data_IF_445287797032
#
_entry.id   IF_445287797032
#
_cell.length_a   1.000
_cell.length_b   1.000
_cell.length_c   1.000
_cell.angle_alpha   90.00
_cell.angle_beta   90.00
_cell.angle_gamma   90.00
#
_symmetry.space_group_name_H-M   'P 1'
#
loop_
_entity.id
_entity.type
_entity.pdbx_description
1 polymer ?
#
# COMPACT_ATOMS: atom_id res chain seq x y z
N UNK A 1 -15.97 25.26 -7.37
CA UNK A 1 -15.13 23.90 -8.10
C UNK A 1 -14.09 23.58 -6.65
N UNK A 2 -13.96 22.29 -6.42
CA UNK A 2 -13.76 21.90 -5.39
C UNK A 2 -12.38 21.15 -6.02
N UNK A 3 -11.24 21.78 -5.49
CA UNK A 3 -10.22 21.45 -5.84
C UNK A 3 -9.81 19.84 -4.94
N UNK A 4 -9.96 18.75 -5.66
CA UNK A 4 -9.79 17.55 -4.72
C UNK A 4 -8.71 17.75 -4.40
N UNK A 5 -7.63 17.74 -3.66
CA UNK A 5 -6.90 17.53 -2.73
C UNK A 5 -6.97 15.43 -3.02
N UNK A 6 -5.79 14.91 -3.87
CA UNK A 6 -6.18 13.70 -3.78
C UNK A 6 -5.60 13.01 -2.37
N UNK A 7 -6.20 11.99 -2.01
CA UNK A 7 -6.10 11.71 -0.65
C UNK A 7 -4.52 10.88 -0.22
N UNK A 8 -4.13 10.67 0.84
CA UNK A 8 -2.72 9.73 0.51
C UNK A 8 -3.43 8.30 0.51
N UNK A 9 -4.52 8.07 0.33
CA UNK A 9 -4.38 6.24 0.01
C UNK A 9 -4.81 6.93 -1.68
N UNK A 10 -4.89 7.58 -2.42
CA UNK A 10 -5.23 7.87 -3.90
C UNK A 10 -3.97 7.90 -4.40
N UNK A 11 -2.99 8.74 -3.83
CA UNK A 11 -1.48 9.02 -3.95
C UNK A 11 -0.67 7.96 -3.82
N UNK A 12 -1.12 6.66 -2.78
CA UNK A 12 -0.67 5.42 -2.43
C UNK A 12 -0.62 4.86 -4.04
N UNK A 13 -1.90 4.63 -4.48
CA UNK A 13 -2.49 4.34 -5.18
C UNK A 13 -1.61 4.15 -6.45
N UNK A 14 -1.74 5.80 -7.06
CA UNK A 14 -0.98 6.53 -7.98
C UNK A 14 0.36 6.03 -8.03
N UNK A 15 1.20 6.08 -7.30
CA UNK A 15 2.52 5.71 -7.03
C UNK A 15 2.61 4.33 -7.25
N UNK A 16 2.07 3.46 -6.74
CA UNK A 16 1.42 1.53 -6.70
C UNK A 16 1.62 1.79 -8.06
N UNK A 17 0.67 1.95 -9.06
CA UNK A 17 0.61 1.78 -10.27
C UNK A 17 1.38 2.81 -11.21
N UNK A 18 2.11 3.78 -10.98
CA UNK A 18 3.42 4.59 -11.36
C UNK A 18 4.64 3.82 -11.20
N UNK A 19 5.12 2.81 -10.36
CA UNK A 19 5.95 2.04 -9.94
C UNK A 19 7.24 3.09 -9.51
N UNK A 20 6.32 4.01 -8.99
CA UNK A 20 7.25 5.44 -8.56
C UNK A 20 7.55 5.11 -6.57
N UNK A 21 8.69 4.80 -6.51
CA UNK A 21 9.11 4.04 -5.27
C UNK A 21 9.92 5.51 -4.29
N UNK A 22 9.46 6.61 -5.01
CA UNK A 22 9.88 7.72 -4.08
C UNK A 22 8.44 8.36 -3.54
N UNK A 23 7.81 8.43 -4.86
CA UNK A 23 6.71 8.94 -4.48
C UNK A 23 5.62 8.01 -3.71
N UNK A 24 5.55 6.78 -3.75
CA UNK A 24 5.06 6.19 -2.67
C UNK A 24 5.78 6.17 -1.08
N UNK A 25 7.04 6.01 -1.13
CA UNK A 25 7.68 6.03 0.07
C UNK A 25 6.81 7.53 0.90
N UNK A 26 6.93 8.73 -0.04
CA UNK A 26 6.61 9.49 0.17
C UNK A 26 5.17 9.86 0.77
N UNK A 27 4.41 9.10 0.86
CA UNK A 27 2.89 8.60 1.37
C UNK A 27 2.95 8.21 2.96
N UNK A 28 4.32 7.94 3.93
CA UNK A 28 4.50 7.13 5.07
C UNK A 28 5.41 7.92 5.71
N UNK A 29 4.96 8.20 7.03
CA UNK A 29 5.68 8.73 8.35
C UNK A 29 7.21 8.21 8.30
N UNK A 30 8.32 9.33 8.55
CA UNK A 30 9.56 8.21 9.05
C UNK A 30 9.55 7.07 9.81
N UNK A 31 8.50 7.03 10.96
CA UNK A 31 8.88 6.24 11.71
C UNK A 31 7.32 5.57 12.10
N UNK A 32 6.63 5.37 10.42
CA UNK A 32 5.63 4.50 10.08
C UNK A 32 5.77 3.07 10.88
N UNK A 33 4.79 2.66 11.27
CA UNK A 33 4.63 1.06 11.57
C UNK A 33 3.58 0.46 11.35
N UNK A 34 3.99 -0.87 10.18
CA UNK A 34 2.78 -1.63 9.83
C UNK A 34 2.88 -3.24 10.67
N UNK A 35 1.92 -3.80 10.29
CA UNK A 35 1.73 -4.98 11.23
C UNK A 35 0.73 -5.77 10.11
N UNK A 36 1.10 -7.17 9.87
CA UNK A 36 -0.13 -7.70 9.41
C UNK A 36 -0.57 -9.10 10.35
N UNK A 37 -2.23 -8.28 10.87
CA UNK A 37 -2.22 -9.07 12.06
C UNK A 37 -2.26 -10.72 11.58
N UNK A 38 -2.58 -11.04 10.67
CA UNK A 38 -2.64 -12.85 10.66
C UNK A 38 -0.78 -13.42 10.43
N UNK A 39 -0.29 -13.00 10.12
CA UNK A 39 0.74 -12.85 10.32
C UNK A 39 2.48 -12.03 10.96
N UNK A 40 1.89 -11.84 12.05
CA UNK A 40 2.59 -10.43 12.80
C UNK A 40 4.21 -10.37 12.70
N UNK A 41 5.07 -11.33 11.99
CA UNK A 41 6.29 -11.41 11.37
C UNK A 41 6.47 -10.56 10.40
N UNK A 42 5.76 -10.62 9.28
CA UNK A 42 5.62 -9.87 8.03
C UNK A 42 5.73 -8.30 8.37
N UNK A 43 5.64 -7.73 9.68
CA UNK A 43 5.48 -6.40 10.43
C UNK A 43 6.63 -5.17 9.47
N UNK A 44 6.08 -4.27 9.69
CA UNK A 44 7.35 -3.34 9.02
C UNK A 44 7.88 -2.24 10.25
N UNK A 45 8.84 -2.02 10.79
CA UNK A 45 9.84 -1.16 11.73
C UNK A 45 10.16 -0.03 11.09
N UNK A 46 9.31 0.90 10.33
CA UNK A 46 9.84 1.81 9.70
C UNK A 46 10.21 2.17 8.36
N UNK A 47 10.12 3.63 7.51
CA UNK A 47 9.81 3.78 6.12
C UNK A 47 10.91 2.70 5.21
N UNK A 48 12.11 2.49 6.00
CA UNK A 48 12.84 1.40 5.37
C UNK A 48 12.38 -0.02 4.91
N UNK A 49 11.84 -0.55 6.08
CA UNK A 49 11.19 -2.07 5.91
C UNK A 49 10.34 -1.95 4.41
N UNK A 50 9.54 -0.39 4.30
CA UNK A 50 8.37 -0.11 3.67
C UNK A 50 9.29 -0.06 2.14
N UNK A 51 10.67 0.44 1.87
CA UNK A 51 11.68 1.05 0.57
C UNK A 51 11.90 -0.78 0.18
N UNK A 52 12.65 -1.45 1.42
CA UNK A 52 12.66 -2.81 0.89
C UNK A 52 11.78 -3.66 0.61
N UNK A 53 10.58 -3.88 0.72
CA UNK A 53 9.85 -4.72 0.27
C UNK A 53 9.14 -4.37 -1.02
N UNK A 54 8.62 -2.74 -0.84
CA UNK A 54 8.10 -2.77 -2.44
C UNK A 54 9.44 -2.31 -3.40
N UNK A 55 10.52 -2.15 -3.69
CA UNK A 55 11.13 -1.87 -4.37
C UNK A 55 11.19 -3.31 -4.69
N UNK A 56 11.48 -4.66 -3.88
CA UNK A 56 11.49 -6.13 -4.35
C UNK A 56 10.24 -6.44 -5.22
N UNK A 57 8.66 -5.95 -4.46
CA UNK A 57 7.89 -6.07 -5.50
C UNK A 57 7.93 -5.34 -6.88
N UNK A 58 8.54 -4.09 -6.82
CA UNK A 58 8.45 -3.73 -8.33
C UNK A 58 9.41 -3.65 -9.16
N UNK A 59 9.95 -4.70 -8.69
CA UNK A 59 11.41 -5.17 -9.86
C UNK A 59 10.96 -6.36 -9.89
N UNK A 60 10.19 -7.68 -9.15
CA UNK A 60 9.85 -8.96 -9.55
C UNK A 60 8.66 -8.83 -10.41
N UNK A 61 7.50 -7.77 -10.42
CA UNK A 61 6.26 -7.76 -10.74
C UNK A 61 6.25 -6.81 -12.08
N UNK A 62 6.59 -6.48 -12.74
CA UNK A 62 6.91 -5.49 -13.83
C UNK A 62 5.36 -5.12 -14.19
N UNK A 63 4.54 -5.92 -14.28
CA UNK A 63 3.14 -5.26 -14.64
C UNK A 63 1.74 -5.02 -13.47
N UNK A 64 2.89 -4.77 -12.14
CA UNK A 64 2.12 -4.80 -11.08
C UNK A 64 1.05 -3.70 -11.31
N UNK A 65 0.00 -4.02 -10.74
CA UNK A 65 -1.32 -3.47 -10.61
C UNK A 65 -2.12 -3.31 -9.28
N UNK A 66 -2.09 -2.29 -8.63
CA UNK A 66 -3.32 -1.74 -7.59
C UNK A 66 -4.95 -1.19 -8.11
N UNK A 67 -5.71 -1.58 -8.07
CA UNK A 67 -7.23 -1.39 -7.69
C UNK A 67 -7.62 -0.68 -6.54
N UNK A 68 -7.87 0.19 -6.68
CA UNK A 68 -8.44 0.69 -4.84
C UNK A 68 -10.24 0.63 -5.57
N UNK A 69 -10.36 -0.23 -5.17
CA UNK A 69 -11.93 -0.51 -5.00
C UNK A 69 -13.00 -0.19 -4.31
N UNK A 70 -12.73 0.00 -3.25
CA UNK A 70 -13.71 1.07 -1.89
C UNK A 70 -12.60 1.68 -1.02
N UNK A 71 -12.61 2.97 -0.46
CA UNK A 71 -12.48 3.50 0.76
C UNK A 71 -13.54 4.27 1.48
N UNK A 72 -12.93 4.22 2.51
CA UNK A 72 -14.08 5.24 3.29
C UNK A 72 -12.97 5.50 4.60
N UNK A 73 -13.30 6.87 5.20
CA UNK A 73 -12.28 7.46 6.45
C UNK A 73 -12.84 8.41 7.55
N UNK A 74 -13.17 7.84 8.62
CA UNK A 74 -13.46 8.56 9.72
C UNK A 74 -12.11 9.00 10.76
N UNK A 75 -12.30 10.32 10.90
CA UNK A 75 -11.23 11.17 11.66
C UNK A 75 -9.88 11.04 10.98
N UNK A 76 -8.63 10.26 11.65
CA UNK A 76 -7.35 10.27 10.89
C UNK A 76 -7.36 9.05 10.64
N UNK A 77 -8.69 7.76 10.38
CA UNK A 77 -8.24 6.52 10.27
C UNK A 77 -9.16 6.61 8.99
N UNK A 78 -8.49 5.82 7.80
CA UNK A 78 -9.12 5.51 6.73
C UNK A 78 -9.01 3.84 6.38
N UNK A 79 -10.06 3.14 5.89
CA UNK A 79 -10.11 2.02 5.19
C UNK A 79 -10.25 2.38 3.93
N UNK A 80 -9.21 0.81 3.16
CA UNK A 80 -8.95 1.05 1.49
C UNK A 80 -8.94 -0.31 1.29
N UNK A 81 -10.21 -0.74 0.74
CA UNK A 81 -10.36 -2.55 0.24
C UNK A 81 -9.56 -2.22 -1.48
N UNK A 82 -8.88 -2.98 -1.58
CA UNK A 82 -7.82 -3.66 -2.64
C UNK A 82 -7.93 -4.69 -3.42
N UNK A 83 -7.68 -4.62 -4.76
CA UNK A 83 -7.03 -5.60 -5.12
C UNK A 83 -5.72 -5.41 -6.23
N UNK A 84 -4.28 -6.43 -5.38
CA UNK A 84 -3.36 -5.97 -6.31
C UNK A 84 -3.05 -7.50 -6.77
N UNK A 85 -2.49 -6.95 -8.18
CA UNK A 85 -2.48 -8.20 -9.42
C UNK A 85 -1.12 -8.16 -10.10
N UNK A 86 -0.64 -8.55 -10.98
CA UNK A 86 0.24 -8.80 -12.24
C UNK A 86 0.82 -10.13 -12.29
N UNK A 87 2.52 -9.78 -12.64
CA UNK A 87 3.00 -11.55 -13.26
C UNK A 87 4.47 -11.13 -12.54
N UNK A 88 4.65 -11.96 -11.85
CA UNK A 88 6.48 -12.38 -11.44
C UNK A 88 7.07 -12.62 -12.97
N UNK A 89 8.69 -12.01 -12.80
CA UNK A 89 9.38 -12.33 -13.75
C UNK A 89 9.27 -13.58 -14.36
N UNK A 90 9.13 -14.82 -13.70
CA UNK A 90 9.45 -16.25 -13.89
C UNK A 90 7.77 -16.40 -14.52
N UNK A 91 6.74 -15.64 -14.58
CA UNK A 91 5.53 -16.11 -15.15
C UNK A 91 4.24 -16.75 -14.18
N UNK A 92 5.26 -16.21 -12.79
CA UNK A 92 3.80 -16.83 -12.02
C UNK A 92 3.42 -15.92 -11.94
N UNK A 93 1.95 -16.11 -11.56
CA UNK A 93 0.45 -15.09 -11.53
C UNK A 93 0.95 -14.63 -10.15
N UNK A 94 0.52 -12.80 -9.90
CA UNK A 94 0.34 -12.77 -8.34
C UNK A 94 -0.77 -11.88 -8.05
N UNK A 95 -1.35 -12.54 -7.23
CA UNK A 95 -2.60 -11.53 -6.74
C UNK A 95 -2.72 -11.85 -5.37
N UNK A 96 -3.42 -10.61 -4.86
CA UNK A 96 -3.50 -9.82 -3.39
C UNK A 96 -4.76 -8.97 -3.51
N UNK A 97 -6.02 -9.56 -2.25
CA UNK A 97 -7.13 -9.21 -1.76
C UNK A 97 -6.80 -8.88 -0.40
N UNK A 98 -7.67 -8.07 -0.08
CA UNK A 98 -8.38 -7.60 1.14
C UNK A 98 -8.25 -6.19 1.36
N UNK A 99 -8.38 -5.42 2.72
CA UNK A 99 -8.54 -4.67 3.00
C UNK A 99 -7.12 -4.08 4.04
N UNK A 100 -6.94 -2.51 3.57
CA UNK A 100 -5.60 -1.77 4.81
C UNK A 100 -6.32 -0.85 5.51
N UNK A 101 -6.53 -0.71 6.71
CA UNK A 101 -6.36 -0.03 7.95
C UNK A 101 -5.36 1.22 8.18
N UNK A 102 -5.58 2.53 7.73
CA UNK A 102 -4.45 3.10 8.03
C UNK A 102 -4.60 4.42 9.06
N UNK A 103 -3.89 4.92 9.77
CA UNK A 103 -3.61 6.01 10.83
C UNK A 103 -3.24 6.73 9.94
N UNK A 104 -3.52 7.74 9.69
CA UNK A 104 -3.11 9.19 8.83
C UNK A 104 -3.00 10.72 9.42
N UNK A 105 -1.39 10.83 9.89
CA UNK A 105 -1.30 12.21 10.63
C UNK A 105 -0.88 12.81 9.00
N UNK A 106 -1.25 14.63 9.41
CA UNK A 106 -0.65 15.54 8.78
C UNK A 106 -0.35 15.11 6.79
N UNK A 107 -1.39 14.14 6.11
CA UNK A 107 -1.31 13.53 5.18
C UNK A 107 -0.54 12.95 4.91
N UNK A 108 0.27 11.97 5.62
CA UNK A 108 1.24 10.51 5.78
C UNK A 108 0.36 9.70 6.35
N UNK A 109 1.14 8.38 5.77
CA UNK A 109 0.51 6.75 6.54
C UNK A 109 1.72 6.78 7.59
N UNK A 110 1.25 6.69 9.32
CA UNK A 110 2.04 6.78 10.34
C UNK A 110 1.98 5.30 10.79
N UNK A 111 0.65 4.73 10.97
CA UNK A 111 0.62 3.23 10.70
C UNK A 111 -0.32 2.62 10.03
N UNK A 112 -0.25 1.42 9.35
CA UNK A 112 -0.72 0.56 9.10
C UNK A 112 -1.40 -0.84 9.19
N UNK A 113 -2.41 -1.40 9.33
CA UNK A 113 -3.17 -3.38 9.75
C UNK A 113 -3.31 -3.33 8.19
N UNK A 114 -2.45 -4.54 7.53
CA UNK A 114 -2.55 -5.42 6.39
C UNK A 114 -3.52 -6.89 6.52
N UNK A 115 -4.46 -6.55 6.15
CA UNK A 115 -5.48 -7.70 5.97
C UNK A 115 -5.30 -8.14 4.23
N UNK A 116 -3.99 -8.62 3.71
CA UNK A 116 -4.30 -9.00 2.55
C UNK A 116 -3.79 -10.11 2.62
N UNK A 117 -4.87 -11.30 1.43
CA UNK A 117 -4.66 -12.55 1.54
C UNK A 117 -4.37 -12.86 -0.39
N UNK A 118 -3.24 -14.04 -0.30
CA UNK A 118 -3.09 -14.67 -1.64
C UNK A 118 -4.74 -14.87 -2.33
N UNK A 119 -4.88 -14.38 -3.56
CA UNK A 119 -6.05 -14.92 -4.80
C UNK A 119 -5.28 -15.57 -5.92
N UNK A 120 -5.37 -17.20 -5.78
CA UNK A 120 -5.00 -18.12 -7.03
C UNK A 120 -6.34 -18.10 -8.22
#
# INVERSE_FOLDING_TARGET
MISSHSTVIERLQQAQNAHDLEAFLACFAPNFQGNHPRHPERGFEGVEDVRKNWSTIFHDIPDFHSKLLRSAVEGNTAWAEWYWFGTHRDGMQFGMRGVTILGIQVDRIEWARLYMEPVY
#
